data_IF_252124239659
#
_entry.id   IF_252124239659
#
_cell.length_a   1.000
_cell.length_b   1.000
_cell.length_c   1.000
_cell.angle_alpha   90.00
_cell.angle_beta   90.00
_cell.angle_gamma   90.00
#
_symmetry.space_group_name_H-M   'P 1'
#
loop_
_entity.id
_entity.type
_entity.pdbx_description
1 polymer ?
#
# COMPACT_ATOMS: atom_id res chain seq x y z
N UNK A 1 -18.76 2.01 8.67
CA UNK A 1 -19.17 0.58 8.96
C UNK A 1 -17.95 -0.38 9.00
N UNK A 2 -18.14 -1.16 9.80
CA UNK A 2 -17.17 -2.25 10.04
C UNK A 2 -16.66 -2.88 7.98
N UNK A 3 -15.43 -3.23 8.40
CA UNK A 3 -14.88 -4.07 7.11
C UNK A 3 -15.24 -5.61 7.14
N UNK A 4 -14.73 -6.04 8.26
CA UNK A 4 -14.95 -7.46 8.57
C UNK A 4 -16.62 -7.80 9.59
N UNK A 5 -17.58 -8.59 9.21
CA UNK A 5 -18.12 -9.23 9.92
C UNK A 5 -18.05 -9.97 11.08
N UNK A 6 -18.49 -10.42 12.21
CA UNK A 6 -18.26 -11.13 13.22
C UNK A 6 -17.75 -12.70 13.33
N UNK A 7 -17.63 -12.95 12.10
CA UNK A 7 -17.00 -14.32 11.40
C UNK A 7 -15.58 -14.03 10.98
N UNK A 8 -15.03 -12.88 11.30
CA UNK A 8 -14.16 -12.46 10.05
C UNK A 8 -13.99 -12.12 9.13
N UNK A 9 -15.13 -12.36 7.93
CA UNK A 9 -15.45 -12.01 6.54
C UNK A 9 -15.92 -10.67 6.20
N UNK A 10 -15.04 -10.55 5.31
CA UNK A 10 -15.31 -9.37 4.57
C UNK A 10 -17.07 -9.00 4.23
N UNK A 11 -17.55 -7.66 4.92
CA UNK A 11 -19.39 -7.76 4.10
C UNK A 11 -19.42 -8.22 2.61
N UNK A 12 -20.30 -9.13 2.88
CA UNK A 12 -20.50 -9.77 0.96
C UNK A 12 -20.75 -8.09 0.32
N UNK A 13 -21.92 -7.31 0.65
CA UNK A 13 -21.78 -6.02 -0.14
C UNK A 13 -20.44 -5.31 -0.81
N UNK A 14 -19.61 -4.96 0.31
CA UNK A 14 -18.00 -4.83 -0.08
C UNK A 14 -17.25 -5.39 -0.72
N UNK A 15 -17.34 -6.97 -1.03
CA UNK A 15 -16.38 -7.49 -0.91
C UNK A 15 -17.20 -7.88 -2.70
N UNK A 16 -18.63 -7.83 -2.87
CA UNK A 16 -18.61 -7.78 -4.56
C UNK A 16 -18.69 -6.42 -5.47
N UNK A 17 -18.30 -5.62 -4.51
CA UNK A 17 -18.35 -4.57 -4.99
C UNK A 17 -16.93 -3.96 -5.33
N UNK A 18 -16.05 -4.48 -4.15
CA UNK A 18 -14.18 -4.96 -4.96
C UNK A 18 -14.22 -5.50 -5.63
N UNK A 19 -15.01 -6.63 -5.73
CA UNK A 19 -14.42 -7.71 -7.46
C UNK A 19 -14.75 -6.99 -8.32
N UNK A 20 -15.58 -6.82 -8.24
CA UNK A 20 -16.76 -5.73 -9.67
C UNK A 20 -15.77 -4.49 -9.81
N UNK A 21 -14.88 -3.43 -9.23
CA UNK A 21 -14.10 -2.76 -9.90
C UNK A 21 -12.79 -3.31 -9.94
N UNK A 22 -12.44 -4.70 -9.41
CA UNK A 22 -10.76 -4.76 -10.02
C UNK A 22 -11.42 -5.92 -11.82
N UNK A 23 -12.29 -6.35 -11.68
CA UNK A 23 -12.53 -6.77 -13.27
C UNK A 23 -12.92 -5.95 -14.22
N UNK A 24 -13.65 -4.92 -13.48
CA UNK A 24 -13.38 -3.66 -14.81
C UNK A 24 -12.19 -3.10 -14.74
N UNK A 25 -11.03 -2.77 -13.96
CA UNK A 25 -9.75 -2.69 -13.96
C UNK A 25 -8.99 -3.79 -14.83
N UNK A 26 -9.25 -4.89 -14.53
CA UNK A 26 -8.10 -5.44 -15.06
C UNK A 26 -8.37 -5.93 -17.21
N UNK A 27 -9.90 -6.02 -17.30
CA UNK A 27 -10.69 -5.73 -18.52
C UNK A 27 -10.60 -4.67 -19.47
N UNK A 28 -10.07 -3.35 -18.87
CA UNK A 28 -9.67 -2.17 -19.43
C UNK A 28 -7.93 -1.58 -19.45
N UNK A 29 -7.22 -2.40 -18.94
CA UNK A 29 -5.95 -2.68 -18.71
C UNK A 29 -5.22 -3.82 -20.34
N UNK A 30 -5.15 -4.71 -19.13
CA UNK A 30 -4.82 -5.74 -19.35
C UNK A 30 -5.83 -7.34 -20.02
N UNK A 31 -6.72 -6.94 -19.82
CA UNK A 31 -7.85 -8.00 -20.22
C UNK A 31 -7.54 -8.33 -21.61
N UNK A 32 -7.32 -7.77 -22.54
CA UNK A 32 -7.36 -8.28 -23.80
C UNK A 32 -5.45 -8.41 -24.11
N UNK A 33 -4.79 -8.94 -23.56
CA UNK A 33 -3.40 -9.77 -23.19
C UNK A 33 -3.18 -10.84 -23.54
N UNK A 34 -3.39 -11.77 -24.56
CA UNK A 34 -2.89 -12.91 -24.76
C UNK A 34 -2.06 -13.83 -23.68
N UNK A 35 -2.57 -14.90 -22.77
CA UNK A 35 -1.12 -15.50 -21.90
C UNK A 35 -1.37 -14.61 -20.41
N UNK A 36 -2.23 -13.59 -20.31
CA UNK A 36 -2.84 -13.24 -19.05
C UNK A 36 -3.51 -13.46 -18.40
N UNK A 37 -3.39 -13.95 -17.09
CA UNK A 37 -4.08 -14.57 -16.48
C UNK A 37 -4.76 -13.65 -14.78
N UNK A 38 -6.03 -13.15 -14.09
CA UNK A 38 -6.16 -12.61 -13.15
C UNK A 38 -5.87 -13.94 -12.42
N UNK A 39 -4.78 -13.75 -11.27
CA UNK A 39 -5.01 -14.28 -9.75
C UNK A 39 -5.87 -14.16 -9.09
N UNK A 40 -5.65 -14.14 -7.45
CA UNK A 40 -6.07 -13.87 -6.43
C UNK A 40 -6.37 -12.52 -6.66
N UNK A 41 -7.78 -11.86 -5.55
CA UNK A 41 -7.97 -10.51 -5.45
C UNK A 41 -7.81 -10.16 -3.88
N UNK A 42 -6.88 -9.10 -3.56
CA UNK A 42 -6.81 -9.26 -2.27
C UNK A 42 -7.38 -8.05 -1.47
N UNK A 43 -7.30 -7.64 -0.60
CA UNK A 43 -8.01 -6.73 0.42
C UNK A 43 -6.48 -6.45 1.40
N UNK A 44 -5.43 -5.48 1.42
CA UNK A 44 -4.46 -5.38 2.05
C UNK A 44 -4.57 -4.30 2.73
N UNK A 45 -3.20 -3.70 4.06
CA UNK A 45 -3.34 -2.55 4.23
C UNK A 45 -3.98 -2.15 5.97
N UNK A 46 -4.35 -0.94 5.65
CA UNK A 46 -4.59 -0.56 7.31
C UNK A 46 -6.25 -1.27 7.40
N UNK A 47 -7.11 -1.61 5.95
CA UNK A 47 -8.33 -2.00 6.33
C UNK A 47 -8.54 -3.30 6.48
N UNK A 48 -6.91 -4.06 6.43
CA UNK A 48 -6.61 -5.75 6.42
C UNK A 48 -5.76 -5.82 8.02
N UNK A 49 -6.13 -4.82 9.05
CA UNK A 49 -5.53 -4.70 10.16
C UNK A 49 -6.06 -4.41 10.88
N UNK A 50 -5.26 -4.60 12.30
CA UNK A 50 -5.96 -4.31 13.13
C UNK A 50 -5.98 -2.63 13.59
N UNK A 51 -5.15 -1.93 12.85
CA UNK A 51 -4.94 -0.09 12.65
C UNK A 51 -5.98 0.03 12.13
N UNK A 52 -7.61 -0.81 11.62
CA UNK A 52 -8.64 -0.29 11.20
C UNK A 52 -9.48 1.34 11.43
N UNK A 53 -9.33 1.99 10.50
CA UNK A 53 -10.02 3.48 10.97
C UNK A 53 -11.17 3.88 10.20
N UNK A 54 -12.14 3.89 10.64
CA UNK A 54 -13.75 4.22 9.84
C UNK A 54 -13.38 4.73 8.47
N UNK A 55 -12.23 5.62 8.39
CA UNK A 55 -12.17 6.47 7.44
C UNK A 55 -10.80 5.98 6.86
N UNK A 56 -10.26 4.90 6.92
CA UNK A 56 -8.79 4.35 6.17
C UNK A 56 -9.28 3.45 4.58
N UNK A 57 -8.68 4.29 3.78
CA UNK A 57 -8.54 3.86 2.32
C UNK A 57 -8.79 1.77 2.16
N UNK A 58 -9.34 1.49 1.16
CA UNK A 58 -9.64 0.23 0.54
C UNK A 58 -8.30 -0.04 0.34
N UNK A 59 -7.01 -0.76 0.47
CA UNK A 59 -6.00 -1.38 -0.85
C UNK A 59 -6.59 -2.45 -0.97
N UNK A 60 -6.59 -2.36 -2.16
CA UNK A 60 -6.76 -3.79 -3.29
C UNK A 60 -5.65 -4.31 -4.35
N UNK A 61 -5.24 -4.84 -4.24
CA UNK A 61 -3.86 -5.63 -5.06
C UNK A 61 -4.95 -7.32 -5.82
N UNK A 62 -4.76 -6.69 -7.63
CA UNK A 62 -4.99 -7.87 -8.21
C UNK A 62 -3.81 -8.85 -8.98
N UNK A 63 -4.09 -9.61 -8.80
CA UNK A 63 -2.91 -10.72 -9.17
C UNK A 63 -3.06 -10.89 -10.54
N UNK A 64 -1.76 -10.60 -11.17
CA UNK A 64 -1.72 -10.86 -12.72
C UNK A 64 -0.92 -11.56 -12.77
N UNK A 65 -0.87 -12.77 -13.46
CA UNK A 65 -0.29 -13.92 -13.76
C UNK A 65 0.25 -14.15 -14.78
N UNK A 66 1.57 -14.28 -15.57
CA UNK A 66 1.97 -14.02 -17.13
C UNK A 66 2.21 -15.52 -17.12
N UNK A 67 1.28 -16.42 -17.66
CA UNK A 67 1.31 -17.52 -18.40
C UNK A 67 2.48 -18.22 -19.44
N UNK A 68 2.20 -17.01 -20.41
CA UNK A 68 2.63 -17.45 -21.50
C UNK A 68 2.66 -16.74 -22.78
N UNK A 69 2.14 -15.24 -22.15
CA UNK A 69 2.58 -14.36 -23.24
C UNK A 69 4.28 -13.77 -23.30
N UNK A 70 4.68 -13.76 -24.59
CA UNK A 70 6.01 -13.76 -24.80
C UNK A 70 6.70 -12.77 -25.08
N UNK A 71 5.53 -11.74 -24.87
CA UNK A 71 6.21 -9.74 -25.36
C UNK A 71 6.13 -9.56 -23.70
N UNK A 72 5.99 -9.54 -22.54
CA UNK A 72 6.24 -9.19 -21.41
C UNK A 72 7.16 -9.75 -20.74
N UNK A 73 7.35 -8.91 -19.82
CA UNK A 73 8.44 -9.82 -18.71
C UNK A 73 8.10 -10.83 -17.96
N UNK A 74 9.14 -11.74 -17.76
CA UNK A 74 8.97 -12.78 -17.01
C UNK A 74 9.11 -12.58 -15.74
N UNK A 75 10.38 -11.52 -15.52
CA UNK A 75 10.66 -11.61 -13.80
C UNK A 75 9.59 -10.27 -13.58
N UNK A 76 9.58 -10.76 -11.97
CA UNK A 76 8.50 -10.13 -11.14
C UNK A 76 8.51 -8.41 -11.42
N UNK A 77 9.71 -8.22 -10.85
CA UNK A 77 10.01 -6.73 -11.55
C UNK A 77 9.62 -5.94 -12.53
N UNK A 78 10.40 -6.43 -13.52
CA UNK A 78 9.80 -6.26 -15.12
C UNK A 78 8.16 -6.07 -15.05
N UNK A 79 7.71 -7.04 -14.71
CA UNK A 79 6.15 -7.35 -14.49
C UNK A 79 5.28 -6.36 -13.82
N UNK A 80 5.72 -5.89 -12.85
CA UNK A 80 5.13 -5.06 -11.93
C UNK A 80 5.33 -3.77 -12.23
N UNK A 81 6.47 -3.44 -13.32
CA UNK A 81 6.50 -2.07 -13.56
C UNK A 81 5.92 -1.77 -14.62
N UNK A 82 5.86 -3.16 -15.54
CA UNK A 82 4.59 -2.95 -16.45
C UNK A 82 2.94 -2.61 -16.34
N UNK A 83 2.92 -3.42 -15.05
CA UNK A 83 1.43 -3.04 -14.55
C UNK A 83 1.25 -2.12 -13.65
N UNK A 84 2.16 -1.20 -13.38
CA UNK A 84 2.16 0.12 -12.54
C UNK A 84 1.86 1.26 -13.62
N UNK A 85 2.61 0.93 -14.98
CA UNK A 85 2.22 1.77 -16.22
C UNK A 85 0.77 1.74 -16.80
N UNK A 86 0.44 0.26 -16.57
CA UNK A 86 -0.41 0.00 -17.41
C UNK A 86 -2.22 0.19 -16.46
N UNK A 87 -1.66 0.19 -14.88
CA UNK A 87 -2.37 0.96 -13.80
C UNK A 87 -2.75 2.49 -14.05
N UNK A 88 -1.80 2.64 -13.98
CA UNK A 88 -1.29 4.25 -14.27
C UNK A 88 -2.39 5.02 -15.40
N UNK A 89 -1.80 4.18 -16.20
CA UNK A 89 -3.03 4.87 -17.28
C UNK A 89 -4.68 4.72 -17.63
N UNK A 90 -4.30 3.57 -17.00
CA UNK A 90 -5.94 3.72 -16.91
C UNK A 90 -6.60 4.93 -15.87
N UNK A 91 -6.14 5.00 -14.50
CA UNK A 91 -6.50 6.30 -13.93
C UNK A 91 -5.94 7.57 -14.53
N UNK A 92 -5.26 8.34 -15.42
CA UNK A 92 -5.31 8.82 -16.25
C UNK A 92 -6.65 9.39 -16.98
N UNK A 93 -7.17 8.08 -17.54
CA UNK A 93 -8.62 8.05 -18.60
C UNK A 93 -9.49 8.16 -17.53
N UNK A 94 -9.53 7.52 -16.43
CA UNK A 94 -10.76 7.04 -15.68
C UNK A 94 -10.36 7.84 -14.21
N UNK A 95 -12.18 7.84 -13.80
CA UNK A 95 -12.01 8.21 -12.42
C UNK A 95 -11.66 7.57 -11.17
N UNK A 96 -10.91 7.40 -10.16
CA UNK A 96 -10.60 6.47 -8.84
C UNK A 96 -11.90 6.34 -8.46
N UNK A 97 -12.08 4.95 -7.70
CA UNK A 97 -12.81 3.83 -7.50
C UNK A 97 -12.94 4.49 -5.86
N UNK A 98 -14.41 4.61 -5.84
CA UNK A 98 -14.67 4.43 -4.58
C UNK A 98 -15.62 3.87 -3.82
N UNK A 99 -16.11 3.38 -2.61
CA UNK A 99 -16.97 2.59 -1.98
C UNK A 99 -17.98 3.42 -1.16
N UNK A 100 -18.99 3.91 -1.25
CA UNK A 100 -19.74 4.78 -0.53
C UNK A 100 -18.53 6.29 -0.41
N UNK A 101 -17.69 6.59 0.35
CA UNK A 101 -16.92 7.92 1.25
C UNK A 101 -15.90 7.55 1.04
N UNK A 102 -15.34 6.14 0.68
CA UNK A 102 -13.68 5.96 0.96
C UNK A 102 -13.26 5.47 -0.37
N UNK A 103 -12.02 5.49 -0.48
CA UNK A 103 -11.25 5.37 -1.30
C UNK A 103 -11.15 4.20 -1.68
N UNK A 104 -10.93 3.55 -2.48
CA UNK A 104 -10.72 2.25 -2.95
C UNK A 104 -8.82 2.25 -4.10
N UNK A 105 -8.14 2.39 -3.39
CA UNK A 105 -6.56 2.35 -4.16
C UNK A 105 -6.78 0.63 -4.41
N UNK A 106 -6.56 0.85 -6.03
CA UNK A 106 -6.66 -0.76 -6.44
C UNK A 106 -5.42 -0.53 -7.62
N UNK A 107 -4.94 -1.71 -7.68
CA UNK A 107 -3.27 -1.83 -8.15
C UNK A 107 -3.23 -3.33 -8.65
N UNK A 108 -2.75 -3.26 -9.91
CA UNK A 108 -2.21 -4.46 -10.31
C UNK A 108 -1.06 -4.68 -9.99
N UNK A 109 -0.78 -5.89 -9.92
CA UNK A 109 0.74 -6.56 -9.26
C UNK A 109 1.09 -7.79 -9.83
N UNK A 110 2.07 -8.52 -10.33
CA UNK A 110 2.64 -9.12 -10.73
C UNK A 110 2.83 -10.80 -8.95
N UNK A 111 3.03 -9.98 -8.25
CA UNK A 111 2.83 -10.63 -6.97
C UNK A 111 2.05 -9.95 -5.81
N UNK A 112 1.74 -11.25 -4.51
CA UNK A 112 1.51 -9.73 -3.87
C UNK A 112 1.93 -10.35 -2.68
N UNK A 113 2.66 -9.46 -1.99
CA UNK A 113 4.03 -9.37 -0.98
C UNK A 113 3.02 -9.83 -0.04
N UNK A 114 3.54 -10.83 1.30
CA UNK A 114 3.30 -11.08 2.69
C UNK A 114 3.97 -9.53 3.07
N UNK A 115 3.25 -8.55 4.19
CA UNK A 115 3.29 -7.52 5.05
C UNK A 115 3.32 -8.26 6.28
N UNK A 116 4.42 -7.95 7.37
CA UNK A 116 4.52 -9.04 8.77
C UNK A 116 3.54 -8.26 9.48
N UNK A 117 2.78 -7.11 9.39
CA UNK A 117 1.85 -6.53 10.29
C UNK A 117 0.71 -6.16 9.88
N UNK A 118 0.15 -6.69 8.41
CA UNK A 118 -1.16 -6.54 8.11
C UNK A 118 -1.27 -7.89 7.40
N UNK A 119 -2.94 -8.17 7.59
CA UNK A 119 -3.28 -9.25 7.11
C UNK A 119 -3.23 -9.13 5.57
N UNK A 120 -3.57 -10.15 5.20
CA UNK A 120 -3.73 -10.54 3.59
C UNK A 120 -5.13 -11.24 3.26
N UNK A 121 -5.93 -10.64 3.25
CA UNK A 121 -7.17 -11.34 2.75
C UNK A 121 -7.81 -11.50 1.29
N UNK A 122 -8.05 -12.35 0.89
CA UNK A 122 -8.46 -13.13 -0.35
C UNK A 122 -10.01 -12.98 -0.20
N UNK A 123 -10.61 -11.85 -1.74
CA UNK A 123 -11.64 -11.42 -1.85
C UNK A 123 -12.50 -12.86 -2.79
N UNK A 124 -11.74 -13.45 -3.52
CA UNK A 124 -11.92 -14.55 -4.36
C UNK A 124 -12.53 -15.57 -3.56
N UNK A 125 -11.56 -16.19 -2.31
CA UNK A 125 -11.56 -17.24 -1.47
C UNK A 125 -12.57 -16.99 -0.16
N UNK A 126 -13.15 -15.56 0.04
CA UNK A 126 -13.76 -14.86 0.98
C UNK A 126 -12.94 -14.93 2.63
N UNK A 127 -11.75 -14.84 2.68
CA UNK A 127 -11.04 -16.14 3.68
C UNK A 127 -9.84 -15.35 3.82
N UNK A 128 -8.67 -15.15 5.21
CA UNK A 128 -7.55 -14.77 5.46
C UNK A 128 -6.74 -15.39 4.70
N UNK A 129 -5.97 -15.31 3.90
CA UNK A 129 -4.38 -16.00 3.24
C UNK A 129 -3.62 -15.92 4.74
N UNK A 130 -3.09 -14.55 5.05
CA UNK A 130 -2.67 -14.24 6.19
C UNK A 130 -3.00 -13.68 7.25
N UNK A 131 -3.50 -13.52 8.49
CA UNK A 131 -4.12 -13.20 9.17
C UNK A 131 -3.46 -11.80 9.98
N UNK A 132 -3.87 -11.15 10.33
CA UNK A 132 -3.01 -9.88 11.04
C UNK A 132 -2.62 -10.00 12.04
N UNK A 133 -1.22 -9.72 12.42
CA UNK A 133 -0.41 -10.77 13.77
C UNK A 133 -1.10 -9.54 14.44
N UNK A 134 -1.64 -9.99 15.69
CA UNK A 134 -1.89 -9.20 17.04
C UNK A 134 -1.14 -9.01 17.96
N UNK A 135 0.19 -8.75 17.20
CA UNK A 135 1.50 -8.76 18.61
C UNK A 135 1.59 -7.16 19.09
N UNK A 136 0.35 -6.21 19.07
CA UNK A 136 0.52 -5.03 19.44
C UNK A 136 0.65 -4.65 21.25
N UNK A 137 0.73 -5.61 21.86
CA UNK A 137 0.46 -5.20 23.17
C UNK A 137 1.68 -5.71 23.97
N UNK A 138 2.47 -6.34 23.46
CA UNK A 138 3.83 -7.17 24.42
C UNK A 138 4.86 -5.64 24.39
N UNK A 139 4.91 -5.59 25.36
CA UNK A 139 6.46 -4.71 25.85
C UNK A 139 6.50 -3.09 25.18
N UNK A 140 5.08 -2.76 24.54
CA UNK A 140 5.07 -1.17 23.44
C UNK A 140 4.51 -0.35 25.09
N UNK A 141 5.00 0.20 25.04
CA UNK A 141 4.25 1.84 25.83
C UNK A 141 4.50 3.17 24.90
N UNK A 142 4.04 4.05 25.36
CA UNK A 142 3.43 5.47 24.81
C UNK A 142 4.57 6.22 24.97
N UNK A 143 5.49 6.19 25.81
CA UNK A 143 7.13 6.81 26.11
C UNK A 143 8.04 6.08 24.60
N UNK A 144 8.22 4.43 24.85
CA UNK A 144 8.85 3.87 24.11
C UNK A 144 8.10 4.17 22.44
N UNK A 145 7.18 4.47 22.01
CA UNK A 145 6.61 5.09 21.14
C UNK A 145 7.26 6.71 20.59
N UNK A 146 7.59 7.50 21.61
CA UNK A 146 7.46 8.52 21.22
C UNK A 146 9.16 8.64 21.00
N UNK A 147 9.77 8.18 22.09
CA UNK A 147 11.45 8.10 22.07
C UNK A 147 11.79 7.26 20.11
N UNK A 148 10.80 6.08 20.13
CA UNK A 148 11.34 5.85 18.19
C UNK A 148 11.23 6.81 17.47
N UNK A 149 9.57 7.49 17.88
CA UNK A 149 8.99 8.69 16.41
C UNK A 149 10.53 9.95 16.57
N UNK A 150 11.01 10.04 17.28
CA UNK A 150 12.24 11.25 17.77
C UNK A 150 13.03 10.95 17.45
N UNK A 151 13.83 9.17 17.29
CA UNK A 151 14.98 8.71 16.79
C UNK A 151 14.84 8.79 14.79
N UNK A 152 13.22 8.13 14.69
CA UNK A 152 13.41 8.30 13.01
C UNK A 152 13.00 9.66 12.65
N UNK A 153 12.83 10.75 13.43
CA UNK A 153 12.78 12.63 13.14
C UNK A 153 14.47 12.89 13.01
N UNK A 154 14.97 12.23 13.58
CA UNK A 154 16.35 12.40 13.74
C UNK A 154 17.37 11.67 12.53
N UNK A 155 16.63 10.92 12.39
CA UNK A 155 17.42 10.10 11.01
C UNK A 155 17.22 10.77 9.84
N UNK A 156 15.92 11.23 9.27
CA UNK A 156 15.33 12.08 8.54
C UNK A 156 15.90 13.69 8.39
N UNK A 157 15.77 14.15 9.76
CA UNK A 157 16.50 15.05 9.70
C UNK A 157 18.16 14.98 8.77
N UNK A 158 18.86 14.26 9.54
CA UNK A 158 20.46 13.78 9.25
C UNK A 158 20.07 13.66 7.79
N UNK A 159 19.64 13.27 6.93
CA UNK A 159 19.41 12.49 5.85
C UNK A 159 19.29 13.57 4.62
N UNK A 160 18.03 14.62 5.61
CA UNK A 160 17.81 15.88 4.93
C UNK A 160 18.88 16.66 4.80
N UNK A 161 19.52 16.51 5.96
CA UNK A 161 21.03 17.54 5.92
C UNK A 161 22.03 17.34 4.95
N UNK A 162 21.73 16.03 4.53
CA UNK A 162 23.03 15.60 3.65
C UNK A 162 23.01 15.30 2.00
N UNK A 163 21.35 15.98 1.86
CA UNK A 163 21.18 16.35 0.57
C UNK A 163 21.51 17.69 0.02
N UNK A 164 21.69 18.09 -1.56
CA UNK A 164 22.03 19.29 -1.81
C UNK A 164 20.66 20.42 -1.68
N UNK A 165 21.06 21.61 -1.49
CA UNK A 165 19.86 22.95 -1.42
C UNK A 165 20.70 23.20 -2.46
N UNK A 166 19.76 24.14 -3.11
CA UNK A 166 19.58 25.37 -3.30
C UNK A 166 18.84 26.54 -3.86
N UNK A 167 19.03 27.35 -2.60
CA UNK A 167 18.94 28.25 -1.88
C UNK A 167 18.12 28.25 -1.05
N UNK A 168 18.80 27.61 0.03
CA UNK A 168 18.32 26.70 1.64
C UNK A 168 17.06 25.71 1.13
N UNK A 169 17.08 25.40 0.45
CA UNK A 169 15.69 24.42 -0.13
C UNK A 169 15.85 23.44 -0.73
N UNK A 170 15.33 22.27 -0.30
CA UNK A 170 15.52 21.18 -1.00
C UNK A 170 14.36 20.97 -2.32
N UNK A 171 15.19 20.96 -3.43
CA UNK A 171 14.37 20.35 -5.03
C UNK A 171 13.27 19.03 -4.45
N UNK A 172 12.59 19.31 -5.76
CA UNK A 172 11.58 18.06 -5.62
C UNK A 172 11.97 16.84 -5.23
N UNK A 173 13.42 16.57 -6.35
CA UNK A 173 13.66 15.23 -6.73
C UNK A 173 14.51 14.91 -5.08
N UNK A 174 15.15 15.39 -4.88
CA UNK A 174 15.60 15.41 -3.01
C UNK A 174 14.73 14.92 -2.10
N UNK A 175 13.41 15.79 -2.14
CA UNK A 175 12.10 15.28 -1.30
C UNK A 175 11.53 13.97 -1.28
N UNK A 176 11.69 13.63 -3.08
CA UNK A 176 10.74 12.49 -3.11
C UNK A 176 12.21 10.93 -3.16
N UNK A 177 13.73 11.25 -3.67
CA UNK A 177 15.04 10.08 -2.42
C UNK A 177 14.64 10.27 -0.73
N UNK A 178 14.67 11.19 -0.60
CA UNK A 178 14.07 10.79 1.07
C UNK A 178 13.03 10.29 1.66
N UNK A 179 11.82 10.90 0.69
CA UNK A 179 10.20 9.86 0.81
C UNK A 179 10.33 8.15 0.70
N UNK A 180 11.38 8.36 -0.67
CA UNK A 180 11.59 6.69 -0.92
C UNK A 180 12.56 5.62 -0.39
N UNK A 181 13.55 6.58 0.01
CA UNK A 181 14.22 6.34 1.30
C UNK A 181 13.41 6.13 2.55
N UNK A 182 13.18 6.62 3.51
CA UNK A 182 12.25 6.72 4.53
C UNK A 182 11.11 5.08 4.02
N UNK A 183 10.30 5.29 2.72
CA UNK A 183 9.43 4.52 2.47
C UNK A 183 10.55 2.75 2.69
N UNK A 184 11.26 2.98 1.89
CA UNK A 184 12.07 1.46 1.74
C UNK A 184 12.23 1.50 2.93
N UNK A 185 12.87 2.30 4.07
CA UNK A 185 13.52 1.86 5.32
C UNK A 185 12.51 1.41 6.24
N UNK A 186 11.55 2.34 6.42
CA UNK A 186 10.14 1.87 7.11
C UNK A 186 9.26 1.05 6.35
N UNK A 187 8.93 0.48 5.27
CA UNK A 187 8.00 -0.06 4.75
C UNK A 187 8.65 -1.97 4.15
N UNK A 188 10.03 -1.36 3.98
CA UNK A 188 10.58 -2.75 3.68
C UNK A 188 10.33 -4.20 4.51
N UNK A 189 10.86 -5.28 4.58
CA UNK A 189 10.31 -6.85 4.72
C UNK A 189 10.41 -7.60 6.27
N UNK A 190 10.95 -6.05 6.91
CA UNK A 190 11.38 -6.47 8.08
C UNK A 190 10.83 -5.70 9.13
N UNK A 191 9.90 -4.97 8.79
CA UNK A 191 9.26 -3.65 9.72
C UNK A 191 8.73 -4.66 11.03
N UNK A 192 9.16 -3.62 12.55
CA UNK A 192 8.45 -3.59 13.40
C UNK A 192 7.48 -2.81 13.39
N UNK A 193 6.41 -2.88 14.28
CA UNK A 193 5.19 -2.27 14.41
C UNK A 193 5.47 -0.77 14.81
N UNK A 194 6.44 -0.98 15.71
CA UNK A 194 7.14 0.62 16.18
C UNK A 194 7.48 1.22 14.89
N UNK A 195 7.76 0.94 13.67
CA UNK A 195 8.48 1.73 12.75
C UNK A 195 7.17 1.96 12.21
N UNK A 196 5.94 1.13 11.66
CA UNK A 196 4.72 1.23 11.38
C UNK A 196 4.32 2.83 11.73
N UNK A 197 4.08 2.52 13.49
CA UNK A 197 3.45 2.96 14.29
C UNK A 197 4.00 5.24 13.98
N UNK A 198 5.51 4.62 14.14
CA UNK A 198 6.24 5.60 14.45
C UNK A 198 5.89 6.48 12.28
N UNK A 199 6.13 5.84 11.48
CA UNK A 199 5.75 6.44 10.21
C UNK A 199 4.53 7.18 10.23
N UNK A 200 3.11 6.92 10.59
CA UNK A 200 1.59 7.28 10.79
C UNK A 200 2.44 8.69 11.25
N UNK A 201 2.81 8.33 13.02
CA UNK A 201 3.01 9.86 13.57
C UNK A 201 3.93 11.27 12.31
N UNK A 202 5.08 10.69 12.23
CA UNK A 202 5.73 11.22 11.11
C UNK A 202 4.56 11.98 9.85
N UNK A 203 3.78 11.17 8.96
CA UNK A 203 2.43 11.68 8.31
C UNK A 203 1.52 12.72 8.95
N UNK A 204 0.84 12.07 10.21
CA UNK A 204 0.53 13.12 11.23
C UNK A 204 0.58 14.45 11.20
N UNK A 205 1.87 14.39 11.88
CA UNK A 205 2.49 15.64 12.30
C UNK A 205 3.20 16.22 11.43
N UNK A 206 2.61 16.34 10.24
CA UNK A 206 2.89 17.06 8.85
C UNK A 206 4.53 17.35 8.44
N UNK A 207 5.50 16.66 9.33
CA UNK A 207 6.88 16.50 9.02
C UNK A 207 7.30 15.75 7.64
N UNK A 208 6.73 14.97 6.88
CA UNK A 208 6.80 14.77 5.71
C UNK A 208 5.91 15.69 5.09
N UNK A 209 5.16 16.97 4.78
CA UNK A 209 4.45 17.87 4.52
C UNK A 209 5.23 18.68 4.27
N UNK A 210 5.68 18.98 5.38
CA UNK A 210 6.50 20.36 5.13
C UNK A 210 7.94 19.73 4.06
N UNK A 211 8.08 18.68 3.70
CA UNK A 211 9.39 18.69 3.04
C UNK A 211 8.52 18.27 1.43
N UNK A 212 7.61 18.90 1.20
CA UNK A 212 6.97 19.10 -0.26
C UNK A 212 5.69 19.71 -0.19
N UNK A 213 5.03 20.85 -0.41
CA UNK A 213 3.77 21.03 -1.18
C UNK A 213 3.66 19.95 -1.98
N UNK A 214 3.81 18.53 -2.49
CA UNK A 214 4.47 18.35 -3.52
C UNK A 214 3.69 16.64 -3.49
N UNK A 215 3.06 16.24 -2.07
CA UNK A 215 2.56 15.04 -2.41
C UNK A 215 1.13 15.47 -2.17
#
# INVERSE_FOLDING_TARGET
PRVFNRNGAVHEHLRLRMLDRADYLVKETVGMIDGLLTGDIVLLGSSASYFYRPGSDFDVKVEIINQNCPYLPKDTNGMDKFLALAGGEFYTRNKYFYIGNRFLDMKLAAYIMDVAWTGVYSLNENKWRIEPKNNLTKGFTVDSLIDYYHQRCAEIDAFMGSLPQTDGKYGKEECQKMFDYYRTQVLGRNQTIEDYLAFKLIKATRKLKNLGGFI
#
